data_IF_966337721764
#
_entry.id   IF_966337721764
#
_cell.length_a   1.000
_cell.length_b   1.000
_cell.length_c   1.000
_cell.angle_alpha   90.00
_cell.angle_beta   90.00
_cell.angle_gamma   90.00
#
_symmetry.space_group_name_H-M   'P 1'
#
loop_
_entity.id
_entity.type
_entity.pdbx_description
1 polymer ?
#
# COMPACT_ATOMS: atom_id res chain seq x y z
N UNK A 1 2.23 -18.21 24.26
CA UNK A 1 2.56 -18.85 23.20
C UNK A 1 2.72 -18.00 22.21
N UNK A 2 4.17 -18.35 21.74
CA UNK A 2 4.75 -16.96 20.68
C UNK A 2 4.00 -16.70 19.73
N UNK A 3 3.62 -15.51 19.74
CA UNK A 3 2.49 -14.99 18.36
C UNK A 3 3.41 -14.60 17.31
N UNK A 4 3.16 -15.53 16.33
CA UNK A 4 3.61 -15.23 15.17
C UNK A 4 4.26 -13.77 14.47
N UNK A 5 5.02 -13.51 14.20
CA UNK A 5 5.19 -11.52 13.59
C UNK A 5 4.66 -11.65 12.35
N UNK A 6 3.84 -10.64 12.28
CA UNK A 6 3.28 -10.15 11.09
C UNK A 6 3.68 -9.74 10.18
N UNK A 7 3.33 -10.10 8.61
CA UNK A 7 4.71 -9.22 7.44
C UNK A 7 4.51 -8.33 7.56
N UNK A 8 5.20 -7.32 6.35
CA UNK A 8 5.01 -5.88 6.41
C UNK A 8 4.05 -6.46 4.57
N UNK A 9 3.23 -5.53 3.55
CA UNK A 9 2.85 -5.54 2.45
C UNK A 9 3.24 -4.67 1.55
N UNK A 10 2.92 -5.02 0.57
CA UNK A 10 2.83 -3.67 -0.58
C UNK A 10 1.83 -4.36 -1.14
N UNK A 11 0.73 -3.97 -1.62
CA UNK A 11 -0.66 -3.78 -2.02
C UNK A 11 -0.63 -2.53 -3.54
N UNK A 12 -0.95 -3.51 -4.93
CA UNK A 12 -1.26 -2.71 -6.11
C UNK A 12 -2.82 -2.49 -5.77
N UNK A 13 -3.36 -1.61 -4.90
CA UNK A 13 -4.83 -1.46 -5.05
C UNK A 13 -5.44 -0.94 -6.21
N UNK A 14 -5.28 -0.91 -6.96
CA UNK A 14 -5.68 -0.70 -8.59
C UNK A 14 -6.80 -0.03 -8.23
N UNK A 15 -8.11 -0.26 -9.75
CA UNK A 15 -9.03 0.57 -9.46
C UNK A 15 -10.42 0.63 -8.73
N UNK A 16 -10.44 1.39 -8.17
CA UNK A 16 -12.20 1.70 -7.56
C UNK A 16 -12.90 0.34 -7.50
N UNK A 17 -13.32 0.27 -9.07
CA UNK A 17 -13.88 -0.67 -9.38
C UNK A 17 -14.09 -1.89 -8.74
N UNK A 18 -12.51 -2.50 -7.99
CA UNK A 18 -11.87 -3.86 -8.06
C UNK A 18 -13.14 -4.32 -6.72
N UNK A 19 -13.61 -2.85 -5.87
CA UNK A 19 -14.62 -3.29 -4.73
C UNK A 19 -16.08 -3.49 -5.13
N UNK A 20 -16.15 -3.72 -6.46
CA UNK A 20 -17.37 -4.24 -6.74
C UNK A 20 -17.02 -5.55 -8.22
N UNK A 21 -16.20 -5.07 -9.01
CA UNK A 21 -14.93 -6.97 -9.46
C UNK A 21 -13.95 -7.15 -9.16
N UNK A 22 -13.41 -7.93 -8.21
CA UNK A 22 -12.67 -8.21 -7.66
C UNK A 22 -11.28 -8.43 -8.63
N UNK A 23 -11.55 -9.11 -9.65
CA UNK A 23 -10.52 -9.84 -10.69
C UNK A 23 -9.53 -10.78 -9.95
N UNK A 24 -8.58 -10.72 -10.43
CA UNK A 24 -7.70 -12.27 -9.70
C UNK A 24 -7.12 -11.71 -8.16
N UNK A 25 -7.05 -9.78 -8.49
CA UNK A 25 -6.82 -9.61 -7.23
C UNK A 25 -7.17 -9.76 -5.53
N UNK A 26 -8.66 -10.16 -5.66
CA UNK A 26 -9.52 -9.79 -4.94
C UNK A 26 -9.04 -10.87 -3.50
N UNK A 27 -9.51 -12.25 -4.88
CA UNK A 27 -9.85 -13.34 -4.49
C UNK A 27 -8.10 -13.82 -3.51
N UNK A 28 -7.31 -13.21 -4.14
CA UNK A 28 -5.62 -13.50 -3.43
C UNK A 28 -5.91 -12.65 -2.00
N UNK A 29 -6.18 -11.56 -1.84
CA UNK A 29 -6.17 -10.84 -0.92
C UNK A 29 -6.93 -11.56 0.08
N UNK A 30 -8.18 -11.97 -0.52
CA UNK A 30 -9.01 -12.75 0.91
C UNK A 30 -8.33 -13.87 1.04
N UNK A 31 -7.63 -14.55 0.53
CA UNK A 31 -6.35 -16.04 0.67
C UNK A 31 -5.35 -15.63 1.56
N UNK A 32 -4.90 -14.12 1.19
CA UNK A 32 -3.84 -13.80 2.00
C UNK A 32 -4.17 -13.61 3.48
N UNK A 33 -5.33 -12.72 3.83
CA UNK A 33 -5.63 -12.72 4.64
C UNK A 33 -6.11 -13.63 5.90
N UNK A 34 -6.52 -15.00 5.16
CA UNK A 34 -6.90 -16.03 5.89
C UNK A 34 -5.34 -16.62 5.96
N UNK A 35 -4.42 -16.28 5.84
CA UNK A 35 -3.47 -17.59 6.10
C UNK A 35 -2.25 -16.41 6.98
N UNK A 36 -2.70 -15.25 7.24
CA UNK A 36 -2.32 -14.52 8.18
C UNK A 36 -2.90 -14.73 10.14
N UNK A 37 -1.86 -14.19 10.86
CA UNK A 37 -2.63 -14.26 12.00
C UNK A 37 -3.20 -12.96 12.44
N UNK A 38 -4.33 -12.56 12.84
CA UNK A 38 -5.73 -11.53 12.39
C UNK A 38 -4.84 -10.40 13.15
N UNK A 39 -4.57 -9.56 12.34
CA UNK A 39 -3.84 -7.99 13.12
C UNK A 39 -4.96 -7.35 14.26
N UNK A 40 -4.24 -7.07 15.26
CA UNK A 40 -4.83 -5.97 16.54
C UNK A 40 -4.66 -4.74 15.70
N UNK A 41 -4.25 -4.58 14.97
CA UNK A 41 -4.39 -3.12 14.39
C UNK A 41 -3.79 -3.15 12.67
N UNK A 42 -3.83 -2.30 11.80
CA UNK A 42 -3.18 -2.17 10.32
C UNK A 42 -2.93 -0.68 10.38
N UNK A 43 -1.76 -0.48 9.95
CA UNK A 43 -0.98 0.79 9.67
C UNK A 43 -0.76 0.55 8.03
N UNK A 44 -1.32 1.83 7.75
CA UNK A 44 -1.25 1.62 6.05
C UNK A 44 -0.46 3.36 5.67
N UNK A 45 0.64 3.14 4.53
CA UNK A 45 0.67 4.12 4.23
C UNK A 45 0.10 3.98 2.73
N UNK A 46 -0.70 5.14 2.49
CA UNK A 46 -1.33 5.05 0.95
C UNK A 46 -0.85 6.41 0.00
N UNK A 47 -0.82 5.93 -1.30
CA UNK A 47 -0.49 6.75 -2.40
C UNK A 47 -0.94 7.68 -2.58
N UNK A 48 -2.63 8.13 -2.09
CA UNK A 48 -3.39 8.65 -2.27
C UNK A 48 -3.66 9.86 -0.86
N UNK A 49 -2.92 9.63 -0.03
CA UNK A 49 -2.29 10.49 1.24
C UNK A 49 -0.83 11.48 0.64
N UNK A 50 -0.73 12.14 -0.24
CA UNK A 50 0.05 12.74 -0.66
C UNK A 50 0.30 14.04 0.52
N UNK A 51 1.38 14.65 1.51
CA UNK A 51 1.69 15.59 2.22
C UNK A 51 2.69 16.32 2.46
N UNK A 52 3.31 17.34 2.70
CA UNK A 52 4.24 18.58 2.86
C UNK A 52 4.61 18.07 3.70
N UNK A 53 4.52 16.91 4.79
CA UNK A 53 4.71 17.03 6.22
C UNK A 53 4.61 15.27 6.47
N UNK A 54 5.16 14.93 7.07
CA UNK A 54 4.69 12.90 7.54
C UNK A 54 3.87 13.27 8.79
N UNK A 55 2.33 13.21 8.08
CA UNK A 55 1.10 13.13 9.15
C UNK A 55 0.90 11.82 9.55
N UNK A 56 0.46 11.74 10.38
CA UNK A 56 -0.26 10.35 11.28
C UNK A 56 -1.98 10.72 11.62
N UNK A 57 -2.66 9.53 10.87
CA UNK A 57 -4.28 9.90 11.29
C UNK A 57 -4.58 9.15 13.26
N UNK A 58 -4.89 10.29 13.81
CA UNK A 58 -5.28 10.20 15.10
C UNK A 58 -6.66 10.25 14.94
N UNK A 59 -7.33 9.92 14.39
CA UNK A 59 -8.98 10.18 14.78
C UNK A 59 -10.04 8.89 14.54
N UNK A 60 -10.50 8.96 15.61
CA UNK A 60 -11.27 7.74 16.05
C UNK A 60 -12.12 7.13 15.42
N UNK A 61 -12.60 7.71 14.62
CA UNK A 61 -13.27 6.92 12.92
C UNK A 61 -13.38 7.68 12.12
N UNK A 62 -12.48 7.49 11.14
CA UNK A 62 -12.21 8.39 9.98
C UNK A 62 -13.42 7.87 9.11
N UNK A 63 -13.84 8.95 8.25
CA UNK A 63 -14.99 8.89 7.43
C UNK A 63 -14.19 7.76 6.19
N UNK A 64 -15.27 7.00 5.36
CA UNK A 64 -14.38 6.07 3.90
C UNK A 64 -14.71 7.22 2.94
N UNK A 65 -13.66 8.01 2.48
CA UNK A 65 -13.16 8.96 1.30
C UNK A 65 -14.06 8.17 0.03
N UNK A 66 -14.44 8.69 -1.11
CA UNK A 66 -14.79 8.31 -2.50
C UNK A 66 -13.92 9.65 -3.57
N UNK A 67 -12.54 9.27 -2.98
CA UNK A 67 -11.82 10.32 -3.54
C UNK A 67 -11.04 9.97 -4.86
N UNK A 68 -12.53 9.41 -5.37
CA UNK A 68 -12.71 8.92 -7.44
C UNK A 68 -14.35 9.78 -7.64
N UNK A 69 -14.16 10.06 -9.28
CA UNK A 69 -15.28 10.19 -9.84
C UNK A 69 -15.28 9.16 -11.25
N UNK A 70 -16.59 9.34 -11.84
CA UNK A 70 -17.29 9.11 -12.76
C UNK A 70 -17.06 7.20 -12.62
N UNK A 71 -17.50 6.96 -11.52
CA UNK A 71 -17.72 5.73 -11.21
C UNK A 71 -19.08 5.14 -11.31
N UNK A 72 -20.09 4.21 -11.01
CA UNK A 72 -21.35 3.58 -11.13
C UNK A 72 -21.43 4.04 -9.32
N UNK A 73 -22.99 4.18 -9.94
CA UNK A 73 -23.20 4.43 -8.01
C UNK A 73 -22.76 3.73 -7.03
N UNK A 74 -23.32 2.29 -7.38
CA UNK A 74 -23.26 1.87 -5.96
C UNK A 74 -22.07 1.54 -5.81
N UNK A 75 -20.62 1.85 -6.11
CA UNK A 75 -19.68 2.30 -5.81
C UNK A 75 -19.37 3.63 -4.29
N UNK A 76 -20.60 4.35 -4.42
CA UNK A 76 -20.52 5.59 -3.86
C UNK A 76 -20.93 5.26 -2.26
N UNK A 77 -21.58 4.00 -2.56
CA UNK A 77 -22.66 3.04 -1.59
C UNK A 77 -21.64 2.76 -0.33
N UNK A 78 -20.97 2.26 -0.78
CA UNK A 78 -19.42 1.67 0.24
C UNK A 78 -19.37 1.96 1.17
N UNK A 79 -18.90 1.36 2.09
CA UNK A 79 -18.61 2.20 3.44
C UNK A 79 -17.80 1.12 3.86
N UNK A 80 -16.13 1.41 4.55
CA UNK A 80 -15.59 0.74 5.22
C UNK A 80 -15.49 1.41 6.84
N UNK A 81 -16.25 0.93 7.75
CA UNK A 81 -16.03 1.89 8.85
C UNK A 81 -15.27 1.35 10.31
N UNK A 82 -14.01 0.78 9.55
CA UNK A 82 -12.77 0.39 10.82
C UNK A 82 -12.51 1.80 11.34
N UNK A 83 -12.45 1.43 12.99
CA UNK A 83 -11.94 2.09 14.07
C UNK A 83 -11.03 2.95 13.50
N UNK A 84 -10.15 3.96 13.80
CA UNK A 84 -9.04 4.49 14.08
C UNK A 84 -8.52 3.85 15.13
N UNK A 85 -7.46 4.29 15.91
CA UNK A 85 -6.50 3.47 17.17
C UNK A 85 -5.74 4.69 17.84
N UNK A 86 -5.97 6.11 18.25
CA UNK A 86 -5.29 6.56 18.60
C UNK A 86 -4.05 6.75 19.69
N UNK A 87 -4.13 5.04 20.25
CA UNK A 87 -2.67 5.24 20.87
C UNK A 87 -1.94 4.76 20.76
N UNK A 88 -2.40 3.82 19.17
CA UNK A 88 -0.92 3.45 18.37
C UNK A 88 -0.24 4.17 17.44
N UNK A 89 -1.78 5.76 16.84
CA UNK A 89 -1.25 6.97 16.29
C UNK A 89 -0.15 7.91 17.08
N UNK A 90 -0.47 7.64 18.51
CA UNK A 90 0.56 8.52 19.39
C UNK A 90 1.76 7.48 19.44
N UNK A 91 1.69 6.21 19.54
CA UNK A 91 3.05 5.62 19.55
C UNK A 91 3.86 5.52 18.32
N UNK A 92 3.17 5.85 17.45
CA UNK A 92 3.84 5.68 15.85
C UNK A 92 4.83 7.40 16.10
N UNK A 93 4.38 7.90 16.44
CA UNK A 93 4.52 9.26 16.43
C UNK A 93 5.60 9.92 17.11
N UNK A 94 5.80 9.15 18.80
CA UNK A 94 7.12 9.04 18.98
C UNK A 94 7.88 8.20 18.69
N UNK A 95 7.83 6.92 17.84
CA UNK A 95 8.94 6.34 17.22
C UNK A 95 9.22 7.09 16.33
N UNK A 96 8.50 7.59 15.61
CA UNK A 96 8.96 8.29 14.59
C UNK A 96 10.10 9.46 14.34
N UNK A 97 9.36 10.36 16.25
CA UNK A 97 10.08 11.30 16.54
C UNK A 97 11.84 10.90 17.11
N UNK A 98 11.83 9.69 18.18
CA UNK A 98 12.73 8.94 18.40
C UNK A 98 13.71 8.86 17.24
N UNK A 99 13.12 8.35 16.05
CA UNK A 99 14.10 8.19 14.93
C UNK A 99 14.76 9.42 13.76
N UNK A 100 13.67 10.44 14.49
CA UNK A 100 14.61 11.92 13.99
C UNK A 100 14.04 12.60 12.85
N UNK A 101 12.43 11.54 13.18
CA UNK A 101 10.97 12.17 11.80
C UNK A 101 10.34 13.61 12.86
N UNK A 102 10.48 14.31 11.82
CA UNK A 102 9.28 15.62 11.92
C UNK A 102 7.45 15.18 11.79
N UNK A 103 6.65 14.56 12.84
CA UNK A 103 5.32 13.88 12.47
C UNK A 103 4.69 14.50 12.83
N UNK A 104 3.34 14.61 12.29
CA UNK A 104 2.26 15.24 13.08
C UNK A 104 0.86 14.63 13.22
N UNK A 105 0.18 14.82 14.19
CA UNK A 105 -0.89 14.46 14.62
C UNK A 105 -2.27 14.87 13.38
N UNK A 106 -3.11 14.42 12.60
CA UNK A 106 -3.87 14.55 12.01
C UNK A 106 -5.33 14.24 12.13
N UNK A 107 -6.28 14.10 12.69
CA UNK A 107 -7.40 13.82 13.50
C UNK A 107 -8.85 13.58 12.38
N UNK A 108 -8.23 14.79 11.32
CA UNK A 108 -9.53 15.12 10.41
C UNK A 108 -9.55 14.32 8.53
N UNK A 109 -8.05 13.87 8.56
CA UNK A 109 -8.14 12.49 7.38
C UNK A 109 -9.22 11.35 6.72
N UNK A 110 -9.98 11.74 6.35
CA UNK A 110 -10.69 10.54 6.04
C UNK A 110 -9.67 9.43 5.29
N UNK A 111 -10.42 8.48 5.17
CA UNK A 111 -10.17 6.79 4.61
C UNK A 111 -10.34 7.17 3.30
N UNK A 112 -9.35 7.06 2.38
CA UNK A 112 -9.27 6.94 1.01
C UNK A 112 -8.99 5.45 0.12
N UNK A 113 -9.92 5.36 -0.95
CA UNK A 113 -9.73 4.16 -1.72
C UNK A 113 -8.31 3.19 -1.50
N UNK A 114 -7.30 3.45 -1.82
CA UNK A 114 -5.79 2.94 -1.77
C UNK A 114 -5.65 2.23 -0.30
N UNK A 115 -6.22 2.47 0.64
CA UNK A 115 -6.98 1.94 2.39
C UNK A 115 -8.16 1.33 2.24
N UNK A 116 -9.03 1.62 1.66
CA UNK A 116 -10.28 1.04 2.43
C UNK A 116 -10.68 -0.06 0.92
N UNK A 117 -10.63 -0.15 0.06
CA UNK A 117 -10.43 -0.74 -0.93
C UNK A 117 -10.09 -2.10 -0.84
N UNK A 118 -8.46 -2.23 -0.52
CA UNK A 118 -7.80 -3.64 -0.15
C UNK A 118 -8.37 -4.18 0.84
N UNK A 119 -8.85 -3.07 2.12
CA UNK A 119 -8.97 -4.02 3.29
C UNK A 119 -10.55 -4.44 3.00
N UNK A 120 -11.68 -4.37 2.25
CA UNK A 120 -12.90 -4.80 1.89
C UNK A 120 -12.61 -5.83 1.73
N UNK A 121 -11.82 -6.84 0.67
CA UNK A 121 -11.44 -7.89 0.36
C UNK A 121 -10.72 -8.83 1.54
N UNK A 122 -9.83 -8.08 2.39
CA UNK A 122 -8.65 -9.10 2.99
C UNK A 122 -9.70 -9.00 4.42
N UNK A 123 -10.37 -8.09 5.20
CA UNK A 123 -11.07 -8.08 5.93
C UNK A 123 -12.27 -7.19 6.07
N UNK A 124 -13.63 -7.95 5.32
CA UNK A 124 -14.68 -7.38 5.23
C UNK A 124 -15.81 -6.71 6.21
N UNK A 125 -15.29 -7.28 7.89
CA UNK A 125 -16.43 -6.82 8.50
C UNK A 125 -15.76 -5.31 9.39
N UNK A 126 -14.44 -4.72 8.81
CA UNK A 126 -14.27 -3.45 9.05
C UNK A 126 -14.10 -3.27 10.66
N UNK A 127 -13.45 -4.38 11.56
CA UNK A 127 -13.59 -4.60 12.52
C UNK A 127 -12.67 -4.23 13.38
N UNK A 128 -11.36 -4.58 12.64
CA UNK A 128 -10.08 -4.13 13.02
C UNK A 128 -9.36 -2.67 12.57
N UNK A 129 -9.02 -2.04 13.51
CA UNK A 129 -8.56 -0.86 14.16
C UNK A 129 -7.39 -0.42 12.62
N UNK A 130 -7.71 1.03 12.06
CA UNK A 130 -6.46 1.17 11.18
C UNK A 130 -6.57 2.48 11.44
N UNK A 131 -4.89 2.72 11.39
CA UNK A 131 -3.51 4.10 10.93
C UNK A 131 -3.76 4.01 9.87
N UNK A 132 -3.91 5.62 9.55
CA UNK A 132 -3.07 5.68 7.89
C UNK A 132 -1.93 6.43 8.29
N UNK A 133 -0.82 6.55 7.58
CA UNK A 133 0.29 7.74 7.63
C UNK A 133 0.35 8.16 6.26
N UNK A 134 0.57 9.37 6.28
CA UNK A 134 0.50 10.13 5.00
C UNK A 134 2.44 9.73 4.40
N UNK A 135 1.89 9.73 3.10
CA UNK A 135 3.12 9.84 1.93
C UNK A 135 3.73 11.58 2.07
N UNK A 136 4.95 11.04 2.44
CA UNK A 136 5.86 12.99 2.02
C UNK A 136 6.31 12.90 1.33
N UNK A 137 5.63 14.17 0.43
CA UNK A 137 6.36 14.46 -0.79
C UNK A 137 7.80 15.01 -0.96
N UNK A 138 8.53 15.37 0.11
CA UNK A 138 9.76 15.89 0.32
C UNK A 138 10.75 15.26 0.51
N UNK A 139 10.31 13.73 0.88
CA UNK A 139 11.24 12.57 1.42
C UNK A 139 11.70 11.59 0.13
N UNK A 140 12.85 11.54 0.68
CA UNK A 140 13.23 10.30 -0.59
C UNK A 140 12.97 8.85 -0.43
N UNK A 141 13.50 8.31 -1.46
CA UNK A 141 13.38 6.58 -0.95
C UNK A 141 13.67 5.94 -0.04
N UNK A 142 14.88 6.54 0.58
CA UNK A 142 15.08 5.99 1.74
C UNK A 142 14.80 6.62 2.93
N UNK A 143 14.04 7.84 3.06
CA UNK A 143 13.81 8.44 4.21
C UNK A 143 12.38 7.27 4.38
N UNK A 144 11.68 6.89 3.56
CA UNK A 144 10.31 6.43 3.33
C UNK A 144 10.62 5.21 3.88
N UNK A 145 11.44 4.24 2.98
CA UNK A 145 12.20 3.07 3.30
C UNK A 145 12.87 3.06 4.84
N UNK A 146 13.16 4.05 5.74
CA UNK A 146 13.54 4.68 7.06
C UNK A 146 12.03 4.11 7.69
N UNK A 147 11.17 4.80 7.28
CA UNK A 147 9.70 5.11 8.18
C UNK A 147 9.57 3.65 8.14
N UNK A 148 9.32 2.72 7.41
CA UNK A 148 9.08 0.98 7.51
C UNK A 148 10.11 0.00 8.52
N UNK A 149 11.37 0.68 8.91
CA UNK A 149 12.31 0.30 9.46
C UNK A 149 11.91 0.33 11.20
N UNK A 150 11.30 1.94 10.79
CA UNK A 150 11.17 2.43 12.55
C UNK A 150 9.70 2.01 12.67
N UNK A 151 9.17 1.66 11.89
CA UNK A 151 7.80 0.78 12.28
C UNK A 151 7.65 -0.73 12.54
N UNK A 152 8.42 -1.38 12.02
CA UNK A 152 8.24 -2.76 11.56
C UNK A 152 8.53 -3.31 12.78
N UNK A 153 8.88 -2.85 14.16
CA UNK A 153 8.62 -3.58 15.67
C UNK A 153 7.70 -3.77 15.98
N UNK A 154 6.51 -2.56 15.27
CA UNK A 154 5.55 -3.00 15.68
C UNK A 154 4.35 -4.42 15.27
N UNK A 155 5.21 -4.49 14.05
CA UNK A 155 4.79 -6.03 13.63
C UNK A 155 4.64 -7.25 14.73
N UNK A 156 5.46 -7.32 15.52
CA UNK A 156 5.20 -8.06 16.76
C UNK A 156 4.56 -8.13 17.99
N UNK A 157 3.50 -7.04 17.63
CA UNK A 157 2.56 -6.27 18.44
C UNK A 157 1.65 -6.80 17.59
N UNK A 158 1.27 -7.77 17.50
CA UNK A 158 0.20 -8.11 15.91
C UNK A 158 -0.22 -6.95 14.97
N UNK A 159 0.62 -5.85 14.56
CA UNK A 159 0.16 -4.62 13.75
C UNK A 159 0.57 -4.77 12.51
N UNK A 160 -0.40 -5.19 11.34
CA UNK A 160 0.25 -5.36 9.69
C UNK A 160 0.65 -3.99 9.36
N UNK A 161 1.62 -3.87 8.62
CA UNK A 161 1.95 -2.71 8.09
C UNK A 161 1.95 -2.70 6.31
N UNK A 162 1.15 -2.12 5.80
CA UNK A 162 0.75 -2.39 4.54
C UNK A 162 1.89 -0.83 3.44
N UNK A 163 1.89 -0.77 2.67
CA UNK A 163 2.44 0.06 1.72
C UNK A 163 0.99 0.03 0.32
N UNK A 164 0.41 0.95 0.54
CA UNK A 164 -0.95 0.72 -1.23
C UNK A 164 -0.44 1.85 -2.03
N UNK A 165 -0.13 1.08 -3.33
CA UNK A 165 -0.13 1.66 -4.07
C UNK A 165 -0.05 0.91 -5.73
N UNK A 166 0.92 1.19 -6.54
CA UNK A 166 0.83 0.13 -7.40
C UNK A 166 1.81 -0.02 -7.77
N UNK A 167 2.45 -1.49 -8.67
CA UNK A 167 3.62 -1.61 -9.26
C UNK A 167 3.95 -0.54 -10.38
N UNK A 168 2.72 -0.56 -11.06
CA UNK A 168 3.01 -0.18 -12.82
C UNK A 168 1.51 0.80 -12.61
N UNK A 169 1.67 2.06 -12.99
CA UNK A 169 0.19 3.20 -12.81
C UNK A 169 0.48 4.00 -13.65
N UNK A 170 0.24 4.34 -14.74
CA UNK A 170 0.58 5.18 -15.99
C UNK A 170 -1.19 4.72 -16.77
N UNK A 171 -1.74 5.74 -15.97
CA UNK A 171 -3.41 5.41 -16.60
C UNK A 171 -3.91 6.19 -17.90
N UNK A 172 -2.59 6.55 -18.81
CA UNK A 172 -2.71 7.20 -20.14
C UNK A 172 -2.36 6.28 -20.63
N UNK A 173 -1.83 5.11 -20.33
CA UNK A 173 -1.52 3.82 -21.34
C UNK A 173 -2.66 2.46 -20.90
N UNK A 174 -3.91 2.40 -20.07
CA UNK A 174 -4.23 1.58 -19.94
C UNK A 174 -5.51 1.35 -21.10
N UNK A 175 -5.44 0.06 -21.47
CA UNK A 175 -6.64 -0.59 -22.34
C UNK A 175 -7.85 -0.62 -21.76
N UNK A 176 -8.22 0.30 -21.97
CA UNK A 176 -10.35 0.47 -21.38
C UNK A 176 -11.08 -0.56 -22.27
N UNK A 177 -10.67 -0.48 -23.31
CA UNK A 177 -11.72 -1.53 -23.73
C UNK A 177 -11.85 -3.15 -23.64
N UNK A 178 -10.67 -3.63 -23.04
CA UNK A 178 -10.59 -4.80 -22.12
C UNK A 178 -10.45 -5.79 -23.05
N UNK A 179 -9.85 -5.49 -25.06
CA UNK A 179 -9.55 -5.79 -26.16
C UNK A 179 -8.27 -6.67 -26.19
N UNK A 180 -7.66 -6.21 -25.48
CA UNK A 180 -5.83 -6.69 -25.19
C UNK A 180 -5.77 -7.70 -24.47
N UNK A 181 -5.23 -8.55 -24.29
CA UNK A 181 -4.50 -9.60 -23.32
C UNK A 181 -3.05 -9.64 -23.53
N UNK A 182 -2.71 -8.46 -24.50
CA UNK A 182 -1.27 -8.35 -24.08
C UNK A 182 -0.78 -7.42 -23.37
N UNK A 183 0.20 -7.83 -21.96
CA UNK A 183 0.90 -6.87 -21.34
C UNK A 183 2.44 -6.14 -22.19
N UNK A 184 1.99 -5.23 -22.04
CA UNK A 184 3.45 -4.08 -23.05
C UNK A 184 4.67 -4.63 -22.34
N UNK A 185 5.27 -4.69 -22.73
CA UNK A 185 6.99 -4.63 -22.45
C UNK A 185 7.49 -3.87 -21.98
N UNK A 186 7.01 -2.54 -21.82
CA UNK A 186 7.73 -1.63 -20.74
C UNK A 186 6.95 -1.75 -19.29
N UNK A 187 5.80 -2.44 -19.49
CA UNK A 187 4.89 -2.78 -18.18
C UNK A 187 5.73 -3.90 -17.62
N UNK A 188 5.66 -4.85 -18.31
CA UNK A 188 6.19 -6.25 -18.04
C UNK A 188 7.57 -6.48 -17.43
N UNK A 189 8.78 -5.34 -18.07
CA UNK A 189 10.46 -4.98 -17.74
C UNK A 189 10.47 -4.64 -16.49
N UNK A 190 9.71 -3.31 -16.23
CA UNK A 190 9.87 -2.61 -15.39
C UNK A 190 9.59 -3.38 -13.80
N UNK A 191 7.90 -4.18 -14.11
CA UNK A 191 7.52 -5.41 -12.92
C UNK A 191 8.83 -6.35 -12.56
N UNK A 192 8.91 -7.27 -13.21
CA UNK A 192 10.67 -8.30 -13.21
C UNK A 192 11.72 -7.67 -13.30
N UNK A 193 11.85 -6.03 -13.21
CA UNK A 193 12.97 -5.88 -13.04
C UNK A 193 13.02 -5.72 -11.11
N UNK A 194 11.67 -4.71 -10.60
CA UNK A 194 11.68 -5.06 -9.53
C UNK A 194 11.46 -5.88 -8.63
N UNK A 195 10.80 -7.03 -9.43
CA UNK A 195 10.55 -8.68 -8.88
C UNK A 195 12.12 -9.24 -8.50
N UNK A 196 12.82 -9.14 -9.81
CA UNK A 196 14.14 -9.88 -9.58
C UNK A 196 15.03 -9.14 -9.05
N UNK A 197 14.98 -7.68 -8.63
CA UNK A 197 16.01 -6.76 -7.56
C UNK A 197 15.63 -7.48 -6.07
N UNK A 198 14.54 -7.29 -5.76
CA UNK A 198 13.60 -7.94 -3.81
C UNK A 198 14.03 -9.25 -4.05
N UNK A 199 13.83 -10.31 -5.29
CA UNK A 199 14.03 -11.66 -4.94
C UNK A 199 15.36 -11.56 -4.74
N UNK A 200 16.98 -10.97 -5.20
CA UNK A 200 17.80 -11.10 -4.38
C UNK A 200 18.32 -10.58 -3.35
N UNK A 201 17.59 -9.98 -3.28
CA UNK A 201 17.63 -8.88 -2.00
C UNK A 201 18.67 -7.56 -2.02
N UNK A 202 18.58 -6.92 -3.26
CA UNK A 202 19.24 -6.00 -4.08
C UNK A 202 17.95 -5.00 -3.25
N UNK A 203 17.83 -4.66 -2.14
CA UNK A 203 17.21 -3.25 -1.90
C UNK A 203 17.62 -2.09 -2.40
N UNK A 204 18.71 -2.06 -2.41
CA UNK A 204 19.51 -0.39 -3.02
C UNK A 204 19.37 -0.48 -4.77
N UNK A 205 19.24 -1.13 -5.42
CA UNK A 205 19.12 -0.81 -6.51
C UNK A 205 17.30 -0.40 -6.85
N UNK A 206 16.74 -0.97 -5.90
CA UNK A 206 15.10 -0.54 -5.89
C UNK A 206 15.33 1.05 -5.31
N UNK A 207 15.73 1.18 -4.28
CA UNK A 207 15.61 2.55 -3.73
C UNK A 207 16.44 3.51 -5.20
N UNK A 208 17.52 3.07 -5.93
CA UNK A 208 18.02 3.90 -6.68
C UNK A 208 17.26 4.00 -7.90
N UNK A 209 15.56 4.40 -7.52
CA UNK A 209 14.53 4.05 -8.40
C UNK A 209 14.67 4.78 -10.12
N UNK A 210 15.32 6.04 -9.91
CA UNK A 210 15.89 6.51 -11.20
C UNK A 210 15.97 5.80 -11.87
N UNK A 211 17.20 4.65 -11.82
CA UNK A 211 18.02 4.01 -12.67
C UNK A 211 16.88 2.69 -13.22
N UNK A 212 15.89 2.51 -12.85
CA UNK A 212 14.67 1.22 -13.05
C UNK A 212 14.52 1.49 -14.92
N UNK A 213 14.78 0.65 -15.34
CA UNK A 213 14.08 0.58 -17.03
C UNK A 213 12.71 0.68 -16.89
N UNK A 214 12.54 1.86 -18.34
CA UNK A 214 11.20 2.13 -18.36
C UNK A 214 10.02 3.18 -17.15
N UNK A 215 11.02 3.76 -15.97
CA UNK A 215 10.34 4.13 -15.16
C UNK A 215 9.38 5.41 -15.30
N UNK A 216 9.95 5.92 -16.04
CA UNK A 216 8.70 7.14 -16.51
C UNK A 216 7.30 7.10 -17.17
N UNK A 217 7.20 5.89 -17.78
CA UNK A 217 6.61 5.24 -18.40
C UNK A 217 5.52 4.89 -17.11
N UNK A 218 6.38 3.65 -16.83
CA UNK A 218 5.29 3.41 -15.35
C UNK A 218 4.36 3.86 -14.89
N UNK A 219 5.57 5.29 -14.32
CA UNK A 219 5.07 5.90 -13.15
C UNK A 219 5.43 7.74 -13.49
N UNK A 220 4.61 8.34 -14.31
CA UNK A 220 4.54 9.48 -14.75
C UNK A 220 4.68 10.66 -13.48
N UNK A 221 4.65 10.32 -12.26
CA UNK A 221 4.32 10.24 -11.08
C UNK A 221 4.60 9.16 -10.39
N UNK A 222 5.19 9.54 -8.75
CA UNK A 222 5.76 8.56 -7.95
C UNK A 222 4.89 7.61 -6.98
N UNK A 223 3.77 8.80 -6.88
CA UNK A 223 2.98 8.42 -5.75
C UNK A 223 2.30 7.34 -5.30
N UNK A 224 1.91 6.51 -6.10
CA UNK A 224 1.73 4.98 -6.59
C UNK A 224 2.95 3.99 -6.74
N UNK A 225 4.21 4.52 -6.94
CA UNK A 225 5.25 3.42 -6.82
C UNK A 225 6.16 3.66 -5.04
N UNK A 226 5.99 4.55 -4.40
CA UNK A 226 6.79 5.51 -3.32
C UNK A 226 6.60 4.34 -2.30
N UNK A 227 4.78 4.13 -1.66
CA UNK A 227 4.74 2.98 -0.77
C UNK A 227 5.92 1.84 -0.86
N UNK A 228 5.91 1.20 -1.71
CA UNK A 228 6.91 -0.09 -1.80
C UNK A 228 8.32 0.65 -1.11
N UNK A 229 8.32 1.50 -0.92
CA UNK A 229 9.57 1.88 -0.40
C UNK A 229 9.60 1.76 1.77
N UNK A 230 8.41 2.59 2.18
CA UNK A 230 7.01 1.69 3.33
C UNK A 230 7.63 0.07 3.51
N UNK A 231 7.04 -0.53 2.34
CA UNK A 231 6.94 -2.13 2.77
C UNK A 231 8.41 -2.52 2.85
N UNK A 232 8.91 -2.00 1.84
CA UNK A 232 10.74 -3.03 2.03
C UNK A 232 10.82 -2.86 2.88
N UNK A 233 10.92 -1.68 3.79
CA UNK A 233 11.61 -1.25 5.13
C UNK A 233 11.20 -2.01 6.07
N UNK A 234 10.05 -2.76 5.95
CA UNK A 234 9.51 -3.39 7.25
C UNK A 234 10.13 -4.91 7.14
N UNK A 235 10.44 -5.49 6.13
CA UNK A 235 10.89 -6.80 6.65
C UNK A 235 12.30 -6.75 6.03
N UNK A 236 12.93 -8.15 5.87
CA UNK A 236 14.55 -8.73 4.85
C UNK A 236 13.94 -9.75 4.17
N UNK A 237 12.84 -10.35 3.93
CA UNK A 237 12.92 -11.41 3.02
C UNK A 237 11.76 -11.12 2.53
N UNK A 238 11.73 -10.86 0.87
CA UNK A 238 10.89 -10.75 0.14
C UNK A 238 9.92 -12.03 -0.33
N UNK A 239 8.81 -12.17 -0.80
CA UNK A 239 7.99 -13.14 -1.21
C UNK A 239 7.14 -12.05 -2.43
N UNK A 240 6.60 -13.00 -3.78
CA UNK A 240 5.90 -12.77 -4.62
C UNK A 240 4.46 -13.06 -4.29
N UNK A 241 3.80 -12.77 -3.71
CA UNK A 241 2.26 -13.55 -3.17
C UNK A 241 0.98 -13.58 -4.18
N UNK A 242 1.01 -12.64 -5.29
CA UNK A 242 0.05 -12.02 -6.43
C UNK A 242 0.82 -11.71 -7.42
N UNK A 243 0.76 -11.87 -8.70
CA UNK A 243 1.16 -11.19 -9.95
C UNK A 243 0.19 -11.59 -10.92
N UNK A 244 -0.64 -9.73 -11.31
CA UNK A 244 -1.07 -9.98 -12.65
C UNK A 244 -1.15 -8.45 -13.06
N UNK A 245 -2.10 -8.71 -14.66
CA UNK A 245 -2.22 -6.95 -14.94
C UNK A 245 -3.84 -6.96 -15.14
N UNK A 246 -4.22 -5.48 -14.54
CA UNK A 246 -5.51 -5.33 -15.66
C UNK A 246 -5.39 -4.27 -16.67
N UNK A 247 -6.05 -4.06 -17.14
CA UNK A 247 -6.53 -3.16 -17.95
C UNK A 247 -4.92 -3.01 -18.99
N UNK A 248 -4.56 -4.20 -19.44
CA UNK A 248 -3.19 -4.15 -20.11
C UNK A 248 -2.01 -4.00 -19.78
N UNK A 249 -2.03 -2.98 -18.73
CA UNK A 249 -0.58 -2.44 -17.98
C UNK A 249 -0.49 -1.79 -16.33
N UNK A 250 -1.69 -1.69 -15.64
CA UNK A 250 -1.94 -1.53 -14.60
C UNK A 250 -1.18 -3.36 -13.69
N UNK A 251 -0.45 -3.27 -13.39
CA UNK A 251 0.26 -4.19 -12.22
C UNK A 251 -0.48 -4.31 -10.90
N UNK A 252 -1.30 -5.29 -10.81
CA UNK A 252 -1.86 -5.75 -9.51
C UNK A 252 -1.29 -6.91 -8.78
N UNK A 253 0.43 -6.52 -8.41
CA UNK A 253 1.10 -7.59 -7.57
C UNK A 253 0.82 -7.10 -6.09
N UNK A 254 1.23 -8.08 -5.54
CA UNK A 254 1.13 -8.09 -3.97
C UNK A 254 2.01 -8.59 -3.61
N UNK A 255 2.99 -7.72 -2.99
CA UNK A 255 4.47 -8.36 -2.15
C UNK A 255 4.05 -8.50 -0.70
N UNK A 256 5.25 -9.64 -0.40
CA UNK A 256 5.51 -9.80 1.10
C UNK A 256 6.84 -9.48 1.54
N UNK A 257 7.07 -8.98 2.76
CA UNK A 257 7.98 -8.47 3.63
C UNK A 257 7.88 -9.41 4.79
N UNK A 258 8.82 -10.27 5.29
CA UNK A 258 9.14 -10.94 6.41
C UNK A 258 10.30 -10.77 7.19
#
# INVERSE_FOLDING_TARGET
MNLQTLPGLFISHGSPMLALNPEQVGPALERLSVNLPRPEAIIVMSAHWESNALEVNTGIRPETWHDFRGFPPQLYQLRYPAPGRPELAEQILGLLSEAGFSAYANNSRPRDHGVWMPLLHMYPDADIPVVEISLPMNMTAHDIYKIGQTLAPLREQQVLLIGSGSITHNLRELDRTGQSNVVPEWASTFRNHVVSKLTHSDYEAVLDWPSIPYLERNHPTLEHFAPIFFSMGTGTRFSLVHSSFSMGSLGMDIYRFD
#
